data_IF_148196007343
#
_entry.id   IF_148196007343
#
_cell.length_a   1.000
_cell.length_b   1.000
_cell.length_c   1.000
_cell.angle_alpha   90.00
_cell.angle_beta   90.00
_cell.angle_gamma   90.00
#
_symmetry.space_group_name_H-M   'P 1'
#
loop_
_entity.id
_entity.type
_entity.pdbx_description
1 polymer ?
#
# COMPACT_ATOMS: atom_id res chain seq x y z
N UNK A 1 -19.13 -14.50 -5.68
CA UNK A 1 -20.32 -13.78 -5.70
C UNK A 1 -21.55 -14.59 -5.84
N UNK A 2 -22.21 -14.38 -5.41
CA UNK A 2 -23.42 -15.14 -5.52
C UNK A 2 -24.58 -14.19 -5.36
N UNK A 3 -25.47 -13.50 -6.50
CA UNK A 3 -26.52 -12.48 -5.98
C UNK A 3 -27.97 -13.29 -6.14
N UNK A 4 -28.67 -13.23 -5.23
CA UNK A 4 -30.37 -13.34 -5.85
C UNK A 4 -31.04 -13.01 -4.59
N UNK A 5 -32.68 -12.83 -5.45
CA UNK A 5 -33.75 -12.51 -4.36
C UNK A 5 -33.67 -13.30 -3.31
N UNK A 6 -33.72 -14.25 -3.32
CA UNK A 6 -33.60 -15.28 -1.94
C UNK A 6 -32.60 -16.46 -2.21
N UNK A 7 -32.29 -16.60 -1.31
CA UNK A 7 -30.94 -17.61 -0.89
C UNK A 7 -31.52 -18.92 -0.06
N UNK A 8 -31.95 -19.59 -1.09
CA UNK A 8 -32.07 -20.85 0.07
C UNK A 8 -31.01 -21.18 1.05
N UNK A 9 -31.89 -22.17 2.41
CA UNK A 9 -31.13 -22.16 3.55
C UNK A 9 -30.20 -23.41 2.61
N UNK A 10 -30.40 -24.26 2.13
CA UNK A 10 -29.22 -25.34 1.23
C UNK A 10 -28.31 -24.66 0.61
N UNK A 11 -28.53 -23.37 -0.30
CA UNK A 11 -27.78 -22.88 -0.31
C UNK A 11 -26.59 -22.16 0.38
N UNK A 12 -27.61 -21.08 1.49
CA UNK A 12 -26.44 -21.14 2.52
C UNK A 12 -25.60 -22.19 3.02
N UNK A 13 -25.70 -23.05 3.09
CA UNK A 13 -25.30 -24.35 4.10
C UNK A 13 -24.15 -24.04 2.97
N UNK A 14 -23.73 -24.40 1.78
CA UNK A 14 -22.94 -24.97 0.67
C UNK A 14 -21.95 -23.56 0.36
N UNK A 15 -22.76 -21.90 0.64
CA UNK A 15 -21.72 -21.00 0.96
C UNK A 15 -20.83 -20.99 2.18
N UNK A 16 -21.38 -21.70 3.05
CA UNK A 16 -20.20 -21.71 4.48
C UNK A 16 -19.67 -23.03 4.38
N UNK A 17 -19.93 -23.87 3.76
CA UNK A 17 -19.20 -25.46 3.87
C UNK A 17 -18.16 -24.65 2.93
N UNK A 18 -18.24 -24.45 1.90
CA UNK A 18 -16.77 -24.02 0.71
C UNK A 18 -16.13 -22.84 1.71
N UNK A 19 -16.66 -21.51 2.25
CA UNK A 19 -16.03 -21.24 2.69
C UNK A 19 -14.76 -21.61 4.28
N UNK A 20 -15.65 -22.60 4.76
CA UNK A 20 -14.87 -23.82 5.60
C UNK A 20 -13.79 -24.78 4.99
N UNK A 21 -13.98 -25.00 3.62
CA UNK A 21 -13.17 -26.53 3.20
C UNK A 21 -11.75 -25.32 2.14
N UNK A 22 -12.26 -24.10 1.57
CA UNK A 22 -11.51 -23.45 0.55
C UNK A 22 -10.77 -22.43 0.80
N UNK A 23 -9.49 -22.25 0.35
CA UNK A 23 -8.87 -21.09 0.59
C UNK A 23 -9.21 -19.88 -0.28
N UNK A 24 -10.93 -19.27 -0.41
CA UNK A 24 -11.33 -18.47 -0.97
C UNK A 24 -12.64 -18.19 -0.45
N UNK A 25 -13.28 -16.70 -0.26
CA UNK A 25 -14.24 -16.67 0.23
C UNK A 25 -15.23 -16.63 -0.59
N UNK A 26 -16.05 -17.47 -0.66
CA UNK A 26 -17.76 -17.22 -0.83
C UNK A 26 -18.58 -16.15 -0.55
N UNK A 27 -19.24 -15.15 -0.81
CA UNK A 27 -19.88 -14.39 -0.53
C UNK A 27 -21.82 -14.44 -0.96
N UNK A 28 -22.61 -14.76 -0.58
CA UNK A 28 -24.18 -14.73 -0.89
C UNK A 28 -24.60 -13.10 -0.60
N UNK A 29 -25.23 -12.69 -1.08
CA UNK A 29 -26.21 -11.49 -1.11
C UNK A 29 -27.35 -11.29 -1.92
N UNK A 30 -28.45 -11.50 -0.66
CA UNK A 30 -29.75 -11.57 -0.79
C UNK A 30 -30.10 -10.69 -0.88
N UNK A 31 -30.94 -9.38 -1.86
CA UNK A 31 -31.58 -8.42 -1.81
C UNK A 31 -33.20 -8.35 -1.64
N UNK A 32 -33.87 -8.48 -0.78
CA UNK A 32 -35.22 -8.09 -0.36
C UNK A 32 -35.91 -6.74 -0.70
N UNK A 33 -36.76 -6.79 -1.14
CA UNK A 33 -37.43 -5.75 -1.36
C UNK A 33 -38.73 -5.70 -0.39
N UNK A 34 -38.99 -4.56 0.07
CA UNK A 34 -40.64 -4.01 -0.06
C UNK A 34 -41.10 -3.19 0.10
N UNK A 35 -42.66 -2.98 -0.55
CA UNK A 35 -43.48 -1.88 -1.20
C UNK A 35 -44.24 -1.08 0.04
N UNK A 36 -43.90 -0.05 0.29
CA UNK A 36 -44.66 0.61 1.03
C UNK A 36 -46.07 0.84 0.64
N UNK A 37 -47.25 1.32 1.02
CA UNK A 37 -48.66 1.60 0.53
C UNK A 37 -48.58 2.73 0.39
N UNK A 38 -47.89 3.35 0.14
CA UNK A 38 -47.77 4.88 -0.84
C UNK A 38 -46.63 4.72 -2.10
N UNK A 39 -46.06 3.27 -2.63
CA UNK A 39 -45.48 3.51 -3.48
C UNK A 39 -43.78 3.61 -3.40
N UNK A 40 -43.39 3.99 -1.79
CA UNK A 40 -41.49 3.50 -1.60
C UNK A 40 -41.73 2.37 -1.49
N UNK A 41 -40.03 2.14 -2.58
CA UNK A 41 -39.47 0.97 -1.93
C UNK A 41 -38.23 0.83 -1.35
N UNK A 42 -38.59 -0.08 -0.02
CA UNK A 42 -36.92 0.23 0.65
C UNK A 42 -35.90 -1.39 0.27
N UNK A 43 -34.95 -1.34 -0.32
CA UNK A 43 -34.20 -2.77 -0.07
C UNK A 43 -33.43 -2.66 1.17
N UNK A 44 -33.99 -4.24 1.51
CA UNK A 44 -32.75 -4.33 2.94
C UNK A 44 -31.65 -6.25 2.87
N UNK A 45 -30.74 -5.67 2.02
CA UNK A 45 -29.97 -6.16 2.07
C UNK A 45 -29.41 -7.73 3.07
N UNK A 46 -29.08 -8.83 2.50
CA UNK A 46 -28.83 -9.75 3.99
C UNK A 46 -27.36 -10.22 2.89
N UNK A 47 -26.17 -10.25 4.15
CA UNK A 47 -25.08 -11.27 3.37
C UNK A 47 -25.12 -12.81 4.17
N UNK A 48 -24.89 -13.26 3.36
CA UNK A 48 -24.52 -14.77 4.13
C UNK A 48 -23.18 -14.97 3.78
N UNK A 49 -22.74 -15.95 4.75
CA UNK A 49 -20.99 -16.26 4.95
C UNK A 49 -19.93 -15.55 5.29
N UNK A 50 -20.90 -14.13 5.86
CA UNK A 50 -20.48 -13.43 7.21
C UNK A 50 -19.98 -14.30 8.32
N UNK A 51 -19.24 -15.60 8.89
CA UNK A 51 -19.16 -15.92 9.98
C UNK A 51 -17.68 -15.97 11.09
N UNK A 52 -18.17 -15.82 11.58
CA UNK A 52 -16.96 -15.68 13.14
C UNK A 52 -15.79 -16.81 12.92
N UNK A 53 -15.90 -17.89 12.13
CA UNK A 53 -15.03 -18.59 11.36
C UNK A 53 -14.57 -18.85 10.68
N UNK A 54 -14.68 -18.04 9.51
CA UNK A 54 -14.43 -17.65 8.10
C UNK A 54 -13.61 -16.30 9.05
N UNK A 55 -13.87 -15.48 9.76
CA UNK A 55 -13.28 -14.61 10.92
C UNK A 55 -11.97 -15.32 11.16
N UNK A 56 -12.17 -16.37 12.12
CA UNK A 56 -11.20 -17.22 13.09
C UNK A 56 -9.93 -17.83 11.95
N UNK A 57 -10.48 -18.19 10.99
CA UNK A 57 -9.57 -18.74 9.45
C UNK A 57 -8.69 -17.65 9.14
N UNK A 58 -9.41 -16.43 9.26
CA UNK A 58 -7.95 -14.98 8.70
C UNK A 58 -7.14 -14.88 9.82
N UNK A 59 -7.84 -15.17 10.96
CA UNK A 59 -6.94 -15.05 12.44
C UNK A 59 -6.19 -16.03 12.48
N UNK A 60 -5.61 -17.44 12.56
CA UNK A 60 -5.65 -18.92 12.62
C UNK A 60 -3.77 -18.51 12.11
N UNK A 61 -3.84 -18.31 10.92
CA UNK A 61 -2.65 -17.82 10.21
C UNK A 61 -1.85 -15.91 10.25
N UNK A 62 -2.48 -15.71 10.79
CA UNK A 62 -1.63 -14.39 10.91
C UNK A 62 -1.92 -14.52 12.28
N UNK A 63 -0.27 -14.09 12.66
CA UNK A 63 0.09 -13.61 14.42
C UNK A 63 -0.43 -12.27 14.54
N UNK A 64 -0.90 -12.45 15.62
CA UNK A 64 -2.23 -11.23 16.31
C UNK A 64 -1.02 -9.88 15.73
N UNK A 65 -1.63 -9.08 15.50
CA UNK A 65 -1.22 -8.23 14.61
C UNK A 65 -0.34 -7.19 15.81
N UNK A 66 1.11 -6.93 15.41
CA UNK A 66 2.06 -6.21 16.93
C UNK A 66 0.96 -5.52 16.87
N UNK A 67 1.46 -4.42 18.00
CA UNK A 67 0.62 -3.41 18.50
C UNK A 67 0.88 -2.18 16.95
N UNK A 68 -0.35 -1.88 16.30
CA UNK A 68 0.19 -0.75 15.86
C UNK A 68 0.57 0.66 15.84
N UNK A 69 1.84 0.47 16.10
CA UNK A 69 2.21 2.04 16.51
C UNK A 69 2.00 2.98 15.81
N UNK A 70 1.49 3.96 15.56
CA UNK A 70 0.86 5.18 15.28
C UNK A 70 2.01 6.09 14.35
N UNK A 71 1.84 6.37 13.24
CA UNK A 71 2.87 6.85 12.51
C UNK A 71 3.71 8.20 13.40
N UNK A 72 2.85 8.72 14.72
CA UNK A 72 3.40 9.53 15.38
C UNK A 72 4.34 9.15 16.31
N UNK A 73 3.94 7.87 17.00
CA UNK A 73 4.77 7.28 17.79
C UNK A 73 5.90 6.68 17.35
N UNK A 74 6.03 6.46 16.26
CA UNK A 74 7.20 5.27 14.99
C UNK A 74 7.97 6.88 14.91
N UNK A 75 7.93 8.17 14.22
CA UNK A 75 8.49 9.01 14.45
C UNK A 75 9.46 9.68 15.83
N UNK A 76 8.47 9.71 16.35
CA UNK A 76 8.97 10.06 17.98
C UNK A 76 10.47 8.85 18.64
N UNK A 77 9.90 7.90 18.13
CA UNK A 77 10.34 6.19 18.68
C UNK A 77 11.89 6.36 17.80
N UNK A 78 11.90 6.52 16.36
CA UNK A 78 12.78 6.01 15.30
C UNK A 78 13.40 7.34 15.11
N UNK A 79 12.78 8.61 14.52
CA UNK A 79 13.36 9.52 13.54
C UNK A 79 13.80 11.06 14.56
N UNK A 80 12.75 11.07 15.55
CA UNK A 80 13.01 12.25 16.23
C UNK A 80 14.83 12.02 17.35
N UNK A 81 15.13 10.85 17.48
CA UNK A 81 16.54 10.86 18.17
C UNK A 81 17.90 10.71 16.78
N UNK A 82 17.56 11.24 15.76
CA UNK A 82 18.47 11.63 14.62
C UNK A 82 19.34 12.52 14.61
N UNK A 83 19.98 12.71 14.01
CA UNK A 83 20.53 13.83 13.67
C UNK A 83 18.95 14.68 12.80
N UNK A 84 19.55 15.91 13.21
CA UNK A 84 18.75 16.93 12.39
C UNK A 84 18.38 17.28 11.33
N UNK A 85 19.24 17.11 10.46
CA UNK A 85 19.23 17.09 8.74
C UNK A 85 18.58 15.88 8.43
N UNK A 86 18.76 14.66 9.04
CA UNK A 86 18.34 13.45 8.23
C UNK A 86 16.62 13.17 8.69
N UNK A 87 16.36 13.60 10.14
CA UNK A 87 14.73 13.96 10.39
C UNK A 87 14.14 15.15 9.33
N UNK A 88 15.05 16.60 9.04
CA UNK A 88 14.28 17.49 8.48
C UNK A 88 14.20 16.79 6.90
N UNK A 89 15.11 15.94 5.89
CA UNK A 89 14.84 15.15 5.24
C UNK A 89 13.88 14.20 5.41
N UNK A 90 13.31 13.58 6.44
CA UNK A 90 12.40 12.40 6.80
C UNK A 90 11.10 13.34 6.88
N UNK A 91 10.99 14.59 7.19
CA UNK A 91 9.68 15.71 7.51
C UNK A 91 9.50 16.26 6.04
N UNK A 92 10.84 16.33 4.82
CA UNK A 92 10.12 16.53 3.28
C UNK A 92 9.85 15.46 2.87
N UNK A 93 10.26 14.15 2.92
CA UNK A 93 9.61 13.18 2.25
C UNK A 93 8.33 13.12 2.82
N UNK A 94 7.87 13.21 3.76
CA UNK A 94 6.66 12.93 4.54
C UNK A 94 5.35 13.68 3.60
N UNK A 95 5.98 15.48 3.87
CA UNK A 95 4.88 16.24 3.61
C UNK A 95 5.22 16.03 1.64
N UNK A 96 5.84 15.74 0.62
CA UNK A 96 6.20 15.10 -0.84
C UNK A 96 5.46 14.39 -0.70
N UNK A 97 5.14 13.21 -0.13
CA UNK A 97 3.79 11.69 -0.27
C UNK A 97 2.33 12.58 -0.08
N UNK A 98 2.44 13.11 1.05
CA UNK A 98 1.00 13.45 1.16
C UNK A 98 0.46 14.90 0.31
N UNK A 99 1.45 15.26 -0.07
CA UNK A 99 0.88 16.44 -1.02
C UNK A 99 0.30 15.52 -2.41
N UNK A 100 0.99 14.60 -2.51
CA UNK A 100 0.92 13.27 -3.86
C UNK A 100 -0.44 12.45 -3.81
N UNK A 101 -1.36 12.84 -2.70
CA UNK A 101 -2.57 11.84 -1.74
C UNK A 101 -1.94 10.44 -1.26
N UNK A 102 -0.89 9.89 -1.14
CA UNK A 102 0.13 8.82 -0.88
C UNK A 102 -0.48 8.77 0.26
N UNK A 103 -0.84 7.00 0.00
CA UNK A 103 -1.36 6.26 1.78
C UNK A 103 -0.36 6.51 2.43
N UNK A 104 0.32 6.77 3.28
CA UNK A 104 1.34 6.78 4.49
C UNK A 104 1.19 6.30 5.75
N UNK A 105 1.71 5.21 6.12
CA UNK A 105 0.99 4.39 6.94
C UNK A 105 2.71 3.88 7.29
N UNK A 106 2.45 2.91 8.68
CA UNK A 106 3.36 1.89 9.50
C UNK A 106 2.97 0.60 8.86
N UNK A 107 3.76 0.24 8.14
CA UNK A 107 3.38 -1.22 7.68
C UNK A 107 3.63 -1.77 8.86
N UNK A 108 2.65 -3.55 8.81
CA UNK A 108 2.32 -4.21 9.10
C UNK A 108 3.77 -4.76 10.44
N UNK A 109 5.05 -4.65 9.84
CA UNK A 109 6.15 -5.35 10.49
C UNK A 109 6.67 -4.08 11.29
N UNK A 110 6.55 -2.62 11.52
CA UNK A 110 6.64 -1.76 12.33
C UNK A 110 8.22 -1.23 11.86
N UNK A 111 8.48 -1.99 11.04
CA UNK A 111 10.27 -1.19 10.28
C UNK A 111 10.38 -0.22 9.41
N UNK A 112 8.82 0.27 8.52
CA UNK A 112 8.83 1.40 7.89
C UNK A 112 7.64 2.15 7.80
N UNK A 113 7.76 3.32 7.14
CA UNK A 113 6.49 3.79 7.14
C UNK A 113 6.37 3.69 5.37
N UNK A 114 5.41 3.61 4.89
CA UNK A 114 5.42 3.38 3.06
C UNK A 114 4.44 4.11 2.58
N UNK A 115 4.84 4.77 1.71
CA UNK A 115 4.08 5.57 0.40
C UNK A 115 3.68 4.74 -0.24
N UNK A 116 2.20 4.66 -0.22
CA UNK A 116 1.26 3.84 -1.37
C UNK A 116 0.35 5.00 -2.28
N UNK A 117 0.39 4.65 -3.56
CA UNK A 117 -0.27 5.39 -4.24
C UNK A 117 -1.80 4.80 -5.19
N UNK A 118 -2.44 5.20 -5.17
CA UNK A 118 -3.72 4.30 -5.52
C UNK A 118 -3.40 4.21 -7.12
N UNK A 119 -3.85 3.43 -7.82
CA UNK A 119 -3.65 3.04 -9.71
C UNK A 119 -5.01 3.10 -9.82
N UNK A 120 -4.87 3.07 -11.04
CA UNK A 120 -6.31 3.26 -12.10
C UNK A 120 -7.38 1.95 -11.92
N UNK A 121 -6.34 0.91 -11.83
CA UNK A 121 -6.92 -0.88 -11.51
C UNK A 121 -7.69 -0.66 -9.87
N UNK A 122 -7.57 0.37 -8.73
CA UNK A 122 -7.89 0.26 -7.38
C UNK A 122 -6.89 -0.55 -6.59
N UNK A 123 -5.88 -0.84 -7.40
CA UNK A 123 -4.73 -1.41 -6.46
C UNK A 123 -3.38 -0.66 -6.01
N UNK A 124 -2.75 -0.51 -4.82
CA UNK A 124 -1.98 0.05 -4.92
C UNK A 124 -0.52 0.32 -5.03
N UNK A 125 0.31 1.36 -5.36
CA UNK A 125 1.55 1.15 -5.83
C UNK A 125 2.34 1.46 -4.63
N UNK A 126 3.13 0.92 -4.00
CA UNK A 126 4.34 1.29 -2.88
C UNK A 126 5.90 1.45 -3.59
N UNK A 127 6.08 2.26 -3.77
CA UNK A 127 6.95 2.64 -4.69
C UNK A 127 8.11 3.31 -3.38
N UNK A 128 7.50 4.21 -2.18
CA UNK A 128 8.50 4.89 -1.45
C UNK A 128 8.50 4.25 0.10
N UNK A 129 9.51 3.62 0.32
CA UNK A 129 9.53 3.69 2.29
C UNK A 129 10.39 4.34 3.07
N UNK A 130 10.04 4.82 4.19
CA UNK A 130 11.01 5.30 5.45
C UNK A 130 11.16 4.53 6.15
N UNK A 131 12.53 3.97 6.64
CA UNK A 131 12.97 3.20 7.49
C UNK A 131 13.46 3.89 8.78
N UNK A 132 13.51 3.19 10.02
CA UNK A 132 13.72 3.61 11.30
C UNK A 132 15.26 4.20 11.05
N UNK A 133 15.90 4.01 10.12
CA UNK A 133 17.66 4.30 10.29
C UNK A 133 17.74 5.89 9.67
N UNK A 134 16.17 6.32 9.40
CA UNK A 134 16.16 7.97 8.21
C UNK A 134 16.31 7.24 7.26
N UNK A 135 16.80 5.81 6.47
CA UNK A 135 16.89 5.68 4.87
C UNK A 135 15.72 5.77 4.28
N UNK A 136 15.36 6.73 3.39
CA UNK A 136 14.79 6.72 1.91
C UNK A 136 14.87 5.44 1.03
N UNK A 137 13.87 4.44 0.80
CA UNK A 137 13.56 3.31 0.02
C UNK A 137 13.04 3.69 -1.41
N UNK A 138 13.20 3.36 -2.44
CA UNK A 138 13.03 3.35 -3.93
C UNK A 138 12.72 1.97 -4.33
N UNK A 139 11.40 1.56 -4.12
CA UNK A 139 10.78 0.26 -4.56
C UNK A 139 10.87 0.01 -6.07
N UNK A 140 11.67 -0.61 -6.39
CA UNK A 140 11.60 -1.10 -7.75
C UNK A 140 10.96 -2.73 -7.97
N UNK A 141 10.98 -3.51 -7.37
CA UNK A 141 10.86 -4.79 -7.18
C UNK A 141 9.35 -5.53 -7.36
N UNK A 142 8.61 -4.22 -6.78
CA UNK A 142 7.12 -4.55 -7.11
C UNK A 142 6.82 -3.52 -8.75
N UNK A 143 7.36 -3.18 -8.86
CA UNK A 143 7.27 -2.08 -10.02
C UNK A 143 7.10 -3.19 -11.37
N UNK A 144 7.59 -4.34 -11.28
CA UNK A 144 7.71 -5.03 -12.44
C UNK A 144 6.72 -5.44 -13.26
N UNK A 145 5.64 -5.58 -11.55
CA UNK A 145 4.21 -5.88 -11.96
C UNK A 145 3.09 -5.04 -12.66
N UNK A 146 3.73 -3.78 -12.91
CA UNK A 146 2.72 -2.57 -13.33
C UNK A 146 2.97 -2.53 -14.66
N UNK A 147 2.12 -2.04 -15.41
CA UNK A 147 1.86 -2.49 -16.70
C UNK A 147 2.77 -1.67 -17.83
N UNK A 148 3.33 -0.12 -17.29
CA UNK A 148 4.12 0.73 -17.89
C UNK A 148 5.78 0.66 -17.51
N UNK A 149 5.84 0.10 -15.99
CA UNK A 149 7.12 -0.36 -15.42
C UNK A 149 7.79 -1.71 -15.54
N UNK A 150 6.77 -2.84 -16.31
CA UNK A 150 7.14 -4.33 -16.64
C UNK A 150 8.28 -3.93 -17.43
N UNK A 151 9.34 -3.28 -18.06
CA UNK A 151 10.27 -3.00 -18.88
C UNK A 151 11.35 -2.80 -17.96
N UNK A 152 12.12 -3.92 -18.11
CA UNK A 152 13.60 -3.55 -17.29
C UNK A 152 14.91 -2.29 -17.25
N UNK A 153 14.27 -2.21 -18.98
CA UNK A 153 15.53 -1.04 -18.97
C UNK A 153 15.18 0.70 -18.35
N UNK A 154 13.75 0.49 -18.80
CA UNK A 154 13.23 1.52 -18.52
C UNK A 154 13.46 1.72 -16.86
N UNK A 155 13.37 0.52 -16.30
CA UNK A 155 13.50 1.30 -14.58
C UNK A 155 15.09 1.08 -14.57
N UNK A 156 15.52 0.85 -15.44
CA UNK A 156 17.39 0.94 -14.86
C UNK A 156 17.76 2.48 -15.06
N UNK A 157 16.72 2.99 -16.14
CA UNK A 157 17.12 4.55 -16.36
C UNK A 157 16.33 5.14 -15.58
N UNK A 158 15.23 4.84 -15.11
CA UNK A 158 14.63 5.98 -13.52
C UNK A 158 16.12 5.41 -12.69
N UNK A 159 16.07 4.31 -12.70
CA UNK A 159 17.15 3.92 -11.28
C UNK A 159 18.29 4.69 -11.34
N UNK A 160 18.92 5.14 -12.13
CA UNK A 160 20.28 6.20 -13.03
C UNK A 160 19.59 7.64 -12.92
N UNK A 161 18.58 8.13 -13.11
CA UNK A 161 17.91 9.31 -12.98
C UNK A 161 18.04 9.61 -11.49
N UNK A 162 17.31 8.59 -10.60
CA UNK A 162 17.55 8.88 -9.17
C UNK A 162 18.91 9.20 -8.67
N UNK A 163 20.08 7.94 -8.87
CA UNK A 163 21.37 8.00 -8.77
C UNK A 163 21.54 9.60 -9.09
N UNK A 164 21.86 9.86 -10.08
CA UNK A 164 21.95 11.04 -10.67
C UNK A 164 22.12 12.17 -10.07
N UNK A 165 20.54 12.40 -9.47
CA UNK A 165 20.35 13.50 -8.65
C UNK A 165 20.64 13.41 -7.46
N UNK A 166 20.67 12.14 -6.50
CA UNK A 166 21.10 12.07 -5.48
C UNK A 166 22.67 11.54 -5.36
N UNK A 167 23.38 12.39 -6.30
CA UNK A 167 24.76 12.92 -6.64
C UNK A 167 25.57 11.32 -6.44
N UNK A 168 25.15 10.21 -6.94
CA UNK A 168 25.47 8.85 -6.46
C UNK A 168 25.60 8.19 -5.12
N UNK A 169 24.67 8.80 -4.43
CA UNK A 169 24.72 7.83 -3.16
C UNK A 169 23.32 7.05 -3.45
N UNK A 170 22.63 7.19 -3.95
CA UNK A 170 21.60 5.80 -4.46
C UNK A 170 22.45 4.17 -3.67
N UNK A 171 22.42 3.47 -2.84
CA UNK A 171 23.27 2.20 -2.91
C UNK A 171 21.87 1.40 -2.58
N UNK A 172 22.44 0.49 -3.65
CA UNK A 172 21.27 -0.41 -3.92
C UNK A 172 21.69 -2.15 -2.91
N UNK A 173 20.81 -2.65 -2.95
CA UNK A 173 20.92 -3.67 -2.12
C UNK A 173 20.90 -4.82 -2.55
N UNK A 174 20.85 -5.41 -3.92
CA UNK A 174 21.13 -6.56 -5.08
C UNK A 174 21.50 -5.64 -6.14
N UNK A 175 22.15 -7.06 -6.54
CA UNK A 175 23.28 -6.53 -8.12
C UNK A 175 21.64 -6.57 -9.46
N UNK A 176 21.19 -7.21 -8.76
CA UNK A 176 19.86 -6.96 -9.70
C UNK A 176 18.82 -5.55 -9.62
N UNK A 177 18.45 -4.96 -10.75
CA UNK A 177 17.92 -3.97 -11.08
C UNK A 177 16.08 -3.56 -10.48
N UNK A 178 15.76 -4.92 -9.52
CA UNK A 178 14.67 -4.90 -9.14
C UNK A 178 14.78 -5.05 -7.57
N UNK A 179 15.40 -4.21 -6.77
CA UNK A 179 16.32 -4.06 -5.75
C UNK A 179 15.44 -3.30 -5.30
N UNK A 180 15.16 -2.53 -3.71
CA UNK A 180 14.56 -1.31 -3.31
C UNK A 180 16.28 -0.63 -2.83
N UNK A 181 17.01 -0.14 -3.93
CA UNK A 181 17.95 0.95 -3.23
C UNK A 181 17.85 2.29 -2.48
N UNK A 182 18.64 2.41 -1.62
CA UNK A 182 17.96 3.36 -0.16
C UNK A 182 19.23 4.70 -0.62
N UNK A 183 19.05 5.46 -0.22
CA UNK A 183 19.70 6.80 0.01
C UNK A 183 19.32 7.33 1.60
N UNK A 184 20.18 8.10 2.09
CA UNK A 184 20.39 8.83 3.29
C UNK A 184 19.11 10.31 3.26
N UNK A 185 18.12 10.20 4.18
CA UNK A 185 16.83 11.34 3.85
C UNK A 185 17.07 12.87 3.91
N UNK A 186 18.74 12.86 4.04
CA UNK A 186 19.63 14.45 4.74
C UNK A 186 19.53 15.20 3.51
N UNK A 187 19.73 14.22 2.49
CA UNK A 187 20.10 14.80 1.38
C UNK A 187 18.89 15.75 0.41
N UNK A 188 17.65 15.24 0.87
CA UNK A 188 16.50 16.17 0.56
C UNK A 188 16.21 17.12 1.21
N UNK A 189 17.25 17.79 2.61
CA UNK A 189 17.39 18.95 2.88
C UNK A 189 18.39 19.58 1.73
N UNK A 190 18.67 19.57 0.57
CA UNK A 190 19.66 20.57 -0.25
C UNK A 190 18.43 20.45 -1.35
N UNK A 191 18.05 22.19 -1.38
CA UNK A 191 17.45 22.15 -2.22
C UNK A 191 17.08 21.71 -3.83
N UNK A 192 18.28 21.94 -4.10
CA UNK A 192 18.41 21.93 -5.83
C UNK A 192 18.13 20.30 -5.99
N UNK A 193 18.53 19.04 -5.12
CA UNK A 193 18.37 17.57 -5.04
C UNK A 193 17.03 17.33 -4.80
N UNK A 194 16.20 18.39 -3.73
CA UNK A 194 14.91 17.98 -3.90
C UNK A 194 13.85 18.20 -5.15
N UNK A 195 14.10 19.34 -5.39
CA UNK A 195 13.59 19.71 -7.01
C UNK A 195 13.48 18.94 -8.02
N UNK A 196 15.17 18.56 -8.11
CA UNK A 196 15.30 17.25 -9.14
C UNK A 196 14.34 16.14 -8.80
N UNK A 197 14.60 15.69 -7.41
CA UNK A 197 14.07 13.98 -7.11
C UNK A 197 12.22 14.42 -7.01
N UNK A 198 12.13 15.51 -7.02
CA UNK A 198 10.41 15.45 -6.92
C UNK A 198 10.04 15.10 -8.46
N UNK A 199 11.21 15.70 -9.32
CA UNK A 199 10.25 15.60 -11.15
C UNK A 199 10.65 13.85 -11.27
N UNK A 200 12.26 13.47 -11.16
CA UNK A 200 11.86 12.00 -11.23
C UNK A 200 10.76 11.05 -10.29
N UNK A 201 10.45 11.49 -9.28
CA UNK A 201 9.47 10.85 -8.45
C UNK A 201 8.18 11.08 -9.13
N UNK A 202 8.01 12.11 -9.61
CA UNK A 202 6.61 12.40 -10.23
C UNK A 202 6.16 11.50 -11.63
N UNK A 203 7.38 11.85 -12.23
CA UNK A 203 7.30 10.22 -13.51
C UNK A 203 7.45 9.27 -13.28
N UNK A 204 8.18 9.04 -11.81
CA UNK A 204 7.73 7.45 -11.48
C UNK A 204 6.34 6.78 -11.03
N UNK A 205 6.13 8.32 -10.28
CA UNK A 205 4.56 7.80 -9.94
C UNK A 205 3.44 7.31 -10.68
N UNK A 206 3.72 8.60 -11.97
CA UNK A 206 2.75 8.41 -13.01
C UNK A 206 2.85 7.15 -13.96
N UNK A 207 3.65 7.02 -14.05
CA UNK A 207 3.79 5.85 -14.91
C UNK A 207 3.62 4.28 -13.65
N UNK A 208 3.73 4.46 -12.63
CA UNK A 208 2.60 3.14 -11.50
C UNK A 208 1.92 3.35 -11.16
N UNK A 209 1.06 4.37 -11.58
CA UNK A 209 -0.83 4.23 -11.08
C UNK A 209 -1.06 4.10 -11.92
N UNK A 210 -0.57 4.42 -13.55
CA UNK A 210 -1.22 3.82 -14.64
C UNK A 210 -1.97 2.36 -15.21
#
# INVERSE_FOLDING_TARGET
MIAADEIPLELARILEFMNEQMRAEVWGVELRYYEASDGRRTLVPRIIGDTAKSYLNRTRNSRAPAPHISQEDWLQEYIEPLDPRTKAGVDIMLEFLNERSASVEVNNSGYAISGAFERVSGRLAYLFRIRQDGSIRIDFGWSKTYPQLNNEQLRIEIQQEFNQVLKGNLKTTTKSHSGAPSFDASLLTQKQVFSEFQIIADKYISLATQ
#
